data_IF_525531617467
#
_entry.id   IF_525531617467
#
_cell.length_a   1.000
_cell.length_b   1.000
_cell.length_c   1.000
_cell.angle_alpha   90.00
_cell.angle_beta   90.00
_cell.angle_gamma   90.00
#
_symmetry.space_group_name_H-M   'P 1'
#
loop_
_entity.id
_entity.type
_entity.pdbx_description
1 polymer ?
#
# COMPACT_ATOMS: atom_id res chain seq x y z
N UNK A 1 -0.01 -2.12 28.58
CA UNK A 1 -1.28 -3.33 28.36
C UNK A 1 -1.77 -2.61 27.11
N UNK A 2 -2.11 -3.05 25.52
CA UNK A 2 -2.73 -2.38 24.32
C UNK A 2 -3.80 -1.49 24.65
N UNK A 3 -3.46 -0.12 24.39
CA UNK A 3 -4.65 0.69 23.87
C UNK A 3 -5.54 0.35 22.95
N UNK A 4 -6.58 -0.39 23.12
CA UNK A 4 -7.79 -0.96 22.27
C UNK A 4 -8.39 0.20 21.62
N UNK A 5 -8.84 1.39 22.74
CA UNK A 5 -9.28 2.23 21.98
C UNK A 5 -9.05 3.02 20.70
N UNK A 6 -6.98 2.92 21.30
CA UNK A 6 -6.27 3.44 20.13
C UNK A 6 -6.21 2.82 18.90
N UNK A 7 -6.02 1.49 18.89
CA UNK A 7 -6.23 0.03 18.00
C UNK A 7 -7.65 0.79 17.07
N UNK A 8 -8.51 0.58 17.40
CA UNK A 8 -10.07 0.84 17.08
C UNK A 8 -9.70 2.35 16.01
N UNK A 9 -9.37 3.84 16.64
CA UNK A 9 -9.10 4.81 15.95
C UNK A 9 -8.20 4.48 14.66
N UNK A 10 -7.15 3.74 14.93
CA UNK A 10 -6.34 3.22 14.16
C UNK A 10 -6.51 2.49 12.51
N UNK A 11 -7.30 1.76 13.20
CA UNK A 11 -8.16 0.77 12.12
C UNK A 11 -8.91 1.79 11.29
N UNK A 12 -10.18 2.58 12.21
CA UNK A 12 -10.92 3.31 11.62
C UNK A 12 -10.14 4.34 10.17
N UNK A 13 -9.23 5.05 10.81
CA UNK A 13 -8.30 5.84 9.66
C UNK A 13 -7.60 5.03 8.72
N UNK A 14 -7.25 3.67 8.87
CA UNK A 14 -6.61 2.99 8.14
C UNK A 14 -7.76 2.71 6.90
N UNK A 15 -8.85 2.01 7.28
CA UNK A 15 -9.71 1.50 6.63
C UNK A 15 -10.26 2.88 5.77
N UNK A 16 -11.04 3.81 6.10
CA UNK A 16 -10.76 5.10 5.61
C UNK A 16 -9.88 5.49 4.28
N UNK A 17 -8.74 5.66 4.18
CA UNK A 17 -7.86 5.48 3.62
C UNK A 17 -7.61 4.09 2.40
N UNK A 18 -7.95 3.27 3.09
CA UNK A 18 -8.16 1.81 2.01
C UNK A 18 -9.32 2.42 0.95
N UNK A 19 -10.26 2.30 1.54
CA UNK A 19 -11.86 2.87 0.90
C UNK A 19 -11.54 4.08 -0.09
N UNK A 20 -11.04 5.51 0.06
CA UNK A 20 -10.66 6.53 -0.35
C UNK A 20 -9.60 5.74 -1.49
N UNK A 21 -8.77 4.68 -1.64
CA UNK A 21 -8.05 4.32 -2.76
C UNK A 21 -6.73 5.69 -2.18
N UNK A 22 -6.59 6.08 -1.17
CA UNK A 22 -5.84 7.20 -0.91
C UNK A 22 -4.38 6.11 -0.78
N UNK A 23 -3.52 6.10 -1.70
CA UNK A 23 -2.02 4.89 -1.56
C UNK A 23 -1.06 6.19 -0.82
N UNK A 24 -1.05 7.30 -0.96
CA UNK A 24 -0.17 8.43 -0.66
C UNK A 24 -0.28 8.01 1.08
N UNK A 25 -1.81 8.53 1.86
CA UNK A 25 -1.99 8.64 2.58
C UNK A 25 -1.85 6.93 3.73
N UNK A 26 -2.07 5.85 3.35
CA UNK A 26 -1.77 4.92 3.57
C UNK A 26 -0.38 4.39 4.29
N UNK A 27 0.84 4.86 2.90
CA UNK A 27 2.01 4.88 3.16
C UNK A 27 2.54 6.03 4.45
N UNK A 28 1.65 6.83 4.67
CA UNK A 28 2.23 7.67 5.67
C UNK A 28 1.56 6.95 6.70
N UNK A 29 0.73 6.27 6.87
CA UNK A 29 -0.01 5.82 8.01
C UNK A 29 1.07 4.54 8.31
N UNK A 30 1.51 4.09 7.61
CA UNK A 30 2.41 3.14 8.04
C UNK A 30 3.34 3.07 9.01
N UNK A 31 4.51 4.43 7.73
CA UNK A 31 5.80 4.94 8.61
C UNK A 31 5.55 5.49 9.81
N UNK A 32 3.87 6.60 10.06
CA UNK A 32 3.90 6.66 11.71
C UNK A 32 3.33 5.73 12.37
N UNK A 33 3.21 4.83 12.07
CA UNK A 33 2.67 3.68 13.28
C UNK A 33 3.65 2.69 13.38
N UNK A 34 4.46 2.59 12.29
CA UNK A 34 5.06 0.97 12.12
C UNK A 34 5.65 1.03 13.20
N UNK A 35 6.30 1.50 14.79
CA UNK A 35 6.33 1.10 15.67
C UNK A 35 5.31 0.33 16.26
N UNK A 36 3.96 0.70 16.42
CA UNK A 36 3.13 0.27 17.35
C UNK A 36 2.37 -1.34 16.95
N UNK A 37 2.24 -0.72 15.10
CA UNK A 37 1.93 -2.16 14.26
C UNK A 37 2.79 -3.24 15.00
N UNK A 38 4.55 -2.86 14.83
CA UNK A 38 5.46 -3.95 15.37
C UNK A 38 4.84 -4.62 16.56
N UNK A 39 5.12 -3.54 17.56
CA UNK A 39 4.30 -3.97 18.65
C UNK A 39 3.07 -4.78 19.04
N UNK A 40 2.34 -5.18 18.07
CA UNK A 40 1.25 -5.66 18.58
C UNK A 40 1.07 -7.28 18.77
N UNK A 41 0.55 -7.94 19.86
CA UNK A 41 1.05 -9.26 20.24
C UNK A 41 -0.45 -9.59 20.15
N UNK A 42 -0.70 -11.06 20.39
CA UNK A 42 -1.81 -11.71 20.89
C UNK A 42 -2.22 -11.51 22.48
N UNK A 43 -3.16 -11.32 22.97
CA UNK A 43 -3.98 -10.92 23.93
C UNK A 43 -4.41 -12.19 24.46
N UNK A 44 -4.25 -12.29 25.81
CA UNK A 44 -5.56 -13.28 26.68
C UNK A 44 -6.59 -12.86 26.47
N UNK A 45 -7.26 -11.67 26.43
CA UNK A 45 -8.54 -10.82 26.08
C UNK A 45 -8.96 -11.35 25.01
N UNK A 46 -10.34 -11.61 24.57
CA UNK A 46 -11.06 -12.18 23.33
C UNK A 46 -11.31 -10.66 22.38
N UNK A 47 -11.68 -9.84 23.43
CA UNK A 47 -12.25 -8.59 22.87
C UNK A 47 -10.91 -7.54 22.07
N UNK A 48 -9.75 -8.18 22.56
CA UNK A 48 -8.72 -7.01 21.93
C UNK A 48 -8.25 -8.22 20.66
N UNK A 49 -8.18 -9.17 21.33
CA UNK A 49 -7.85 -10.05 19.97
C UNK A 49 -8.38 -10.15 18.36
N UNK A 50 -9.92 -9.39 19.10
CA UNK A 50 -11.11 -9.58 17.77
C UNK A 50 -10.42 -8.21 17.09
N UNK A 51 -10.15 -6.78 18.26
CA UNK A 51 -9.78 -5.27 17.36
C UNK A 51 -8.41 -6.20 16.73
N UNK A 52 -7.57 -6.77 17.40
CA UNK A 52 -6.40 -6.93 16.34
C UNK A 52 -6.87 -7.53 15.08
N UNK A 53 -7.61 -9.12 15.21
CA UNK A 53 -7.91 -9.46 14.02
C UNK A 53 -8.36 -8.49 12.94
N UNK A 54 -9.45 -7.68 13.53
CA UNK A 54 -9.96 -6.47 12.48
C UNK A 54 -8.80 -5.25 11.76
N UNK A 55 -8.07 -4.77 12.76
CA UNK A 55 -6.87 -4.02 11.83
C UNK A 55 -5.98 -4.99 11.00
N UNK A 56 -5.64 -6.24 11.17
CA UNK A 56 -5.10 -7.35 10.83
C UNK A 56 -5.34 -7.20 9.14
N UNK A 57 -6.59 -7.66 9.16
CA UNK A 57 -7.72 -7.45 7.72
C UNK A 57 -7.54 -6.01 6.92
N UNK A 58 -7.73 -4.61 7.80
CA UNK A 58 -7.76 -3.68 7.41
C UNK A 58 -6.42 -3.40 6.64
N UNK A 59 -5.39 -3.82 7.63
CA UNK A 59 -4.04 -3.46 6.92
C UNK A 59 -3.24 -4.65 6.05
N UNK A 60 -3.94 -5.76 5.84
CA UNK A 60 -3.97 -6.47 4.84
C UNK A 60 -4.20 -5.78 2.99
N UNK A 61 -5.74 -5.21 3.44
CA UNK A 61 -6.41 -4.92 2.25
C UNK A 61 -5.38 -4.09 1.54
N UNK A 62 -4.56 -2.80 2.96
CA UNK A 62 -3.74 -1.45 2.40
C UNK A 62 -2.65 -2.29 1.56
N UNK A 63 -1.96 -3.30 1.97
CA UNK A 63 -1.03 -4.12 1.50
C UNK A 63 -1.13 -4.31 -0.27
N UNK A 64 -2.47 -5.14 -0.16
CA UNK A 64 -2.68 -5.67 -1.69
C UNK A 64 -2.79 -4.44 -2.96
N UNK A 65 -3.53 -3.12 -1.62
CA UNK A 65 -3.87 -1.94 -3.26
C UNK A 65 -2.22 -1.18 -3.44
N UNK A 66 -1.11 -1.41 -2.56
CA UNK A 66 -0.06 -0.65 -2.44
C UNK A 66 0.53 -1.60 -3.96
N UNK A 67 0.40 -3.13 -3.37
CA UNK A 67 1.16 -4.09 -4.38
C UNK A 67 0.56 -3.86 -5.74
N UNK A 68 -0.13 -3.72 -5.81
CA UNK A 68 -1.45 -3.90 -7.42
C UNK A 68 -0.79 -1.99 -8.02
N UNK A 69 -0.99 -0.92 -6.98
CA UNK A 69 -0.35 -0.09 -7.69
C UNK A 69 1.12 -0.27 -7.91
N UNK A 70 2.26 -0.82 -6.96
CA UNK A 70 2.83 -0.98 -8.02
C UNK A 70 3.48 -1.96 -9.18
N UNK A 71 2.83 -2.92 -9.03
CA UNK A 71 2.39 -3.51 -10.37
C UNK A 71 2.23 -2.81 -12.00
N UNK A 72 1.56 -2.06 -11.23
CA UNK A 72 0.37 -0.78 -12.37
C UNK A 72 1.69 0.04 -12.89
N UNK A 73 2.65 0.54 -12.22
CA UNK A 73 3.14 1.69 -12.44
C UNK A 73 4.55 0.90 -13.05
N UNK A 74 4.98 -0.60 -12.49
CA UNK A 74 5.86 -1.56 -13.38
C UNK A 74 5.44 -1.75 -14.98
N UNK A 75 4.45 -1.86 -14.97
CA UNK A 75 3.69 -2.21 -16.40
C UNK A 75 3.68 -0.88 -17.46
N UNK A 76 3.54 0.39 -16.84
CA UNK A 76 3.60 1.82 -17.34
C UNK A 76 4.89 2.09 -17.72
N UNK A 77 5.64 1.85 -17.14
CA UNK A 77 6.90 2.14 -17.55
C UNK A 77 7.80 1.24 -18.24
N UNK A 78 7.56 -0.17 -17.88
CA UNK A 78 8.16 -1.19 -19.15
C UNK A 78 7.46 -0.34 -20.63
N UNK A 79 5.93 -0.70 -20.67
CA UNK A 79 5.41 0.50 -22.32
C UNK A 79 5.82 1.82 -22.44
N UNK A 80 6.39 2.19 -21.84
CA UNK A 80 6.63 3.78 -21.69
C UNK A 80 8.06 3.66 -22.59
N UNK A 81 9.07 2.64 -21.83
CA UNK A 81 10.74 2.10 -22.83
C UNK A 81 10.39 1.91 -23.81
N UNK A 82 9.71 0.71 -23.71
CA UNK A 82 9.22 0.05 -25.14
C UNK A 82 8.56 1.10 -26.38
N UNK A 83 8.03 2.12 -26.13
CA UNK A 83 7.65 3.30 -26.53
C UNK A 83 8.64 4.01 -27.51
N UNK A 84 9.43 4.74 -26.25
CA UNK A 84 10.87 5.85 -26.62
C UNK A 84 11.78 4.47 -27.14
N UNK A 85 11.52 3.04 -27.14
CA UNK A 85 12.87 2.57 -28.34
C UNK A 85 12.55 2.20 -29.57
N UNK A 86 11.02 2.23 -29.50
CA UNK A 86 10.56 1.99 -30.92
C UNK A 86 10.53 3.83 -31.53
N UNK A 87 9.94 4.49 -31.04
CA UNK A 87 10.41 5.88 -31.61
C UNK A 87 12.29 6.42 -31.90
N UNK A 88 12.81 5.42 -30.96
CA UNK A 88 14.34 6.05 -31.12
C UNK A 88 15.09 5.08 -32.95
N UNK A 89 14.43 3.90 -32.42
CA UNK A 89 14.50 3.11 -34.76
C UNK A 89 13.55 3.95 -34.81
N UNK A 90 12.64 4.09 -35.19
CA UNK A 90 12.04 5.48 -35.99
C UNK A 90 12.70 6.66 -36.98
N UNK A 91 13.49 7.15 -35.74
CA UNK A 91 14.73 8.27 -35.70
C UNK A 91 15.62 7.85 -36.25
N UNK A 92 16.34 6.64 -36.31
CA UNK A 92 17.14 6.07 -36.63
C UNK A 92 17.32 5.69 -38.17
N UNK A 93 16.23 5.27 -38.47
CA UNK A 93 15.77 4.71 -40.03
C UNK A 93 15.08 5.87 -41.19
N UNK A 94 15.18 7.10 -40.52
CA UNK A 94 14.84 8.17 -41.20
C UNK A 94 16.38 8.90 -41.85
N UNK A 95 17.41 8.27 -41.01
CA UNK A 95 18.65 8.49 -41.75
C UNK A 95 19.75 7.92 -42.40
N UNK A 96 19.18 6.56 -42.52
CA UNK A 96 20.17 5.23 -43.20
C UNK A 96 19.60 5.97 -44.60
N UNK A 97 20.90 7.05 -45.41
CA UNK A 97 20.73 7.32 -46.64
C UNK A 97 21.98 6.31 -46.77
#
# INVERSE_FOLDING_TARGET
MLDTAYLVELTDELEASVQGQDVDSILQFCEQHDAFIRSIQPSNDAGVNQAIKEFAQVHQRALELVENLHTVMQNELFKSTKTRQGVIQYKGVKHAK
#
